data_IF_972028760858
#
_entry.id   IF_972028760858
#
_cell.length_a   1.000
_cell.length_b   1.000
_cell.length_c   1.000
_cell.angle_alpha   90.00
_cell.angle_beta   90.00
_cell.angle_gamma   90.00
#
_symmetry.space_group_name_H-M   'P 1'
#
loop_
_entity.id
_entity.type
_entity.pdbx_description
1 polymer ?
#
# COMPACT_ATOMS: atom_id res chain seq x y z
N UNK A 1 -6.51 -2.45 -34.85
CA UNK A 1 -5.43 -3.35 -34.20
C UNK A 1 -4.86 -4.18 -34.48
N UNK A 2 -3.60 -4.54 -34.30
CA UNK A 2 -2.88 -5.55 -35.19
C UNK A 2 -3.01 -6.81 -34.16
N UNK A 3 -3.99 -8.16 -34.74
CA UNK A 3 -3.81 -9.40 -34.45
C UNK A 3 -2.82 -9.97 -33.72
N UNK A 4 -2.73 -11.36 -33.24
CA UNK A 4 -1.80 -12.08 -32.98
C UNK A 4 -0.97 -12.52 -34.20
N UNK A 5 -2.01 -13.01 -35.37
CA UNK A 5 -1.28 -12.91 -36.72
C UNK A 5 -0.34 -12.20 -37.26
N UNK A 6 -0.61 -10.63 -37.03
CA UNK A 6 0.14 -9.55 -37.78
C UNK A 6 1.53 -9.59 -36.64
N UNK A 7 1.40 -9.41 -35.66
CA UNK A 7 2.41 -9.12 -34.74
C UNK A 7 2.16 -9.37 -33.23
N UNK A 8 3.73 -10.81 -33.15
CA UNK A 8 3.76 -11.04 -31.93
C UNK A 8 4.49 -10.73 -30.60
N UNK A 9 4.06 -10.13 -29.79
CA UNK A 9 5.24 -9.24 -28.48
C UNK A 9 5.51 -10.65 -27.58
N UNK A 10 6.64 -10.46 -27.09
CA UNK A 10 6.99 -11.56 -26.00
C UNK A 10 8.01 -10.43 -24.98
N UNK A 11 8.01 -11.48 -23.78
CA UNK A 11 9.19 -10.44 -22.64
C UNK A 11 10.94 -11.09 -23.49
N UNK A 12 11.61 -9.99 -23.24
CA UNK A 12 13.55 -10.27 -23.34
C UNK A 12 13.30 -11.16 -22.15
N UNK A 13 14.65 -11.12 -22.37
CA UNK A 13 15.62 -12.35 -21.13
C UNK A 13 15.52 -11.38 -19.78
N UNK A 14 16.00 -9.89 -19.98
CA UNK A 14 15.95 -9.17 -19.27
C UNK A 14 14.51 -7.95 -19.13
N UNK A 15 13.64 -8.43 -18.76
CA UNK A 15 12.43 -7.55 -19.08
C UNK A 15 11.86 -6.28 -18.57
N UNK A 16 12.34 -6.09 -17.46
CA UNK A 16 12.22 -4.91 -16.50
C UNK A 16 13.34 -4.54 -15.90
N UNK A 17 14.42 -3.53 -16.09
CA UNK A 17 15.29 -2.92 -15.22
C UNK A 17 14.90 -1.32 -14.43
N UNK A 18 15.99 -1.53 -13.37
CA UNK A 18 15.34 -0.44 -12.27
C UNK A 18 14.70 -0.16 -11.14
N UNK A 19 13.59 -1.99 -11.29
CA UNK A 19 12.90 -1.75 -10.28
C UNK A 19 13.58 -1.94 -8.57
N UNK A 20 14.77 -2.43 -8.86
CA UNK A 20 15.48 -2.31 -7.73
C UNK A 20 15.60 -1.41 -6.82
N UNK A 21 16.38 -0.34 -7.70
CA UNK A 21 16.71 1.15 -7.83
C UNK A 21 15.24 2.00 -7.19
N UNK A 22 14.03 1.66 -7.15
CA UNK A 22 12.59 2.54 -6.79
C UNK A 22 12.87 2.90 -5.57
N UNK A 23 13.18 4.06 -4.99
CA UNK A 23 12.42 4.25 -3.94
C UNK A 23 11.49 5.01 -3.70
N UNK A 24 10.36 4.87 -3.13
CA UNK A 24 8.86 4.83 -3.28
C UNK A 24 9.14 5.59 -1.83
N UNK A 25 7.98 6.97 -1.13
CA UNK A 25 8.25 7.59 0.37
C UNK A 25 7.14 6.68 1.09
N UNK A 26 6.06 6.04 0.56
CA UNK A 26 4.98 5.71 1.47
C UNK A 26 5.00 3.60 0.96
N UNK A 27 5.93 3.37 -0.15
CA UNK A 27 5.27 1.92 -0.29
C UNK A 27 6.94 0.82 -0.59
N UNK A 28 7.46 -0.42 -0.33
CA UNK A 28 8.21 -0.74 -0.72
C UNK A 28 7.81 -1.28 -2.08
N UNK A 29 8.62 -1.63 -2.88
CA UNK A 29 8.22 -2.86 -4.06
C UNK A 29 9.15 -3.91 -3.40
N UNK A 30 8.06 -4.77 -3.45
CA UNK A 30 8.29 -6.35 -3.32
C UNK A 30 8.86 -7.25 -4.04
N UNK A 31 8.64 -7.03 -5.10
CA UNK A 31 8.88 -8.16 -6.49
C UNK A 31 8.00 -7.22 -7.30
N UNK A 32 8.07 -7.95 -8.91
CA UNK A 32 7.41 -7.70 -9.79
C UNK A 32 7.15 -9.18 -10.01
N UNK A 33 5.79 -9.60 -11.11
CA UNK A 33 5.82 -10.19 -12.46
C UNK A 33 5.48 -9.89 -14.02
N UNK A 34 5.93 -10.79 -14.43
CA UNK A 34 5.46 -10.75 -15.63
C UNK A 34 4.84 -11.49 -16.67
N UNK A 35 3.40 -11.21 -17.42
CA UNK A 35 3.01 -12.15 -17.33
C UNK A 35 2.27 -11.66 -19.54
N UNK A 36 1.93 -12.72 -19.88
CA UNK A 36 2.24 -13.22 -21.02
C UNK A 36 0.64 -13.58 -21.67
N UNK A 37 -0.52 -12.79 -22.21
CA UNK A 37 -1.68 -13.16 -22.30
C UNK A 37 -2.11 -13.09 -23.93
N UNK A 38 -2.68 -14.44 -24.01
CA UNK A 38 -3.95 -13.41 -25.78
C UNK A 38 -5.18 -13.92 -25.11
N UNK A 39 -5.59 -12.41 -25.42
CA UNK A 39 -6.97 -12.21 -25.29
C UNK A 39 -7.73 -11.65 -26.51
N UNK A 40 -8.80 -12.76 -26.35
CA UNK A 40 -9.78 -12.71 -27.28
C UNK A 40 -10.91 -11.52 -27.01
N UNK A 41 -10.90 -10.47 -28.28
CA UNK A 41 -12.35 -9.49 -28.60
C UNK A 41 -12.71 -9.77 -29.58
N UNK A 42 -14.11 -8.88 -29.82
CA UNK A 42 -15.08 -9.20 -30.77
C UNK A 42 -14.32 -8.90 -32.39
N UNK A 43 -13.66 -8.03 -32.58
CA UNK A 43 -12.52 -7.64 -33.76
C UNK A 43 -11.42 -8.87 -34.18
N UNK A 44 -10.94 -9.54 -33.03
CA UNK A 44 -9.76 -11.08 -32.82
C UNK A 44 -9.26 -11.05 -31.80
N UNK A 45 -8.00 -11.99 -31.82
CA UNK A 45 -7.12 -12.48 -30.64
C UNK A 45 -6.07 -11.28 -31.07
N UNK A 46 -5.40 -11.02 -29.38
CA UNK A 46 -4.77 -9.75 -29.67
C UNK A 46 -3.86 -10.33 -28.22
N UNK A 47 -2.55 -10.04 -28.52
CA UNK A 47 -1.07 -10.61 -27.57
C UNK A 47 -1.60 -9.36 -26.49
N UNK A 48 -1.56 -9.62 -24.99
CA UNK A 48 -1.12 -8.74 -24.08
C UNK A 48 0.23 -9.50 -23.14
N UNK A 49 0.59 -8.29 -22.91
CA UNK A 49 1.96 -7.93 -22.00
C UNK A 49 1.75 -7.26 -20.56
N UNK A 50 1.52 -7.76 -19.17
CA UNK A 50 1.19 -7.13 -18.34
C UNK A 50 2.03 -7.41 -17.24
N UNK A 51 2.73 -6.27 -17.00
CA UNK A 51 3.45 -6.01 -15.42
C UNK A 51 3.34 -5.80 -14.18
N UNK A 52 3.13 -6.87 -13.27
CA UNK A 52 2.70 -6.68 -12.14
C UNK A 52 3.41 -6.30 -11.20
N UNK A 53 3.29 -5.23 -10.02
CA UNK A 53 4.34 -4.78 -9.02
C UNK A 53 3.56 -5.29 -7.66
N UNK A 54 4.31 -6.20 -7.10
CA UNK A 54 4.10 -6.85 -5.66
C UNK A 54 4.75 -5.44 -4.86
N UNK A 55 3.50 -4.15 -3.94
CA UNK A 55 3.89 -3.19 -3.31
C UNK A 55 3.40 -3.46 -1.59
N UNK A 56 4.64 -3.28 -0.99
CA UNK A 56 3.82 -2.96 0.19
C UNK A 56 3.62 -1.91 0.97
N UNK A 57 2.57 -1.59 1.70
CA UNK A 57 2.89 -0.44 2.23
C UNK A 57 3.74 0.16 3.57
N UNK A 58 4.56 0.94 3.53
CA UNK A 58 4.89 1.25 5.05
C UNK A 58 4.50 2.02 5.88
N UNK A 59 3.61 1.27 7.22
CA UNK A 59 2.83 1.79 8.15
C UNK A 59 3.95 2.73 8.73
N UNK A 60 5.31 2.65 9.43
CA UNK A 60 5.94 3.44 10.21
C UNK A 60 5.66 5.02 10.58
N UNK A 61 5.26 5.75 9.66
CA UNK A 61 4.82 7.11 9.63
C UNK A 61 3.40 7.15 10.69
N UNK A 62 2.42 6.03 9.80
CA UNK A 62 1.00 6.23 10.26
C UNK A 62 1.14 5.51 12.18
N UNK A 63 2.35 4.74 12.33
CA UNK A 63 1.86 4.47 13.94
C UNK A 63 2.52 5.73 15.06
N UNK A 64 3.57 6.60 14.26
CA UNK A 64 3.65 7.42 15.18
C UNK A 64 2.67 8.65 15.33
N UNK A 65 2.41 8.88 13.97
CA UNK A 65 1.40 10.28 13.81
C UNK A 65 0.09 10.02 14.57
N UNK A 66 -0.40 8.80 14.47
CA UNK A 66 -1.79 8.78 14.63
C UNK A 66 -1.98 7.33 15.44
N UNK A 67 -0.98 6.39 15.30
CA UNK A 67 -1.35 5.01 16.36
C UNK A 67 -0.82 5.55 17.83
N UNK A 68 0.09 6.33 17.84
CA UNK A 68 1.04 6.70 19.58
C UNK A 68 0.40 7.97 19.77
N UNK A 69 0.02 9.04 19.15
CA UNK A 69 -0.98 9.60 19.97
C UNK A 69 -2.65 9.42 20.09
N UNK A 70 -3.43 8.38 19.51
CA UNK A 70 -4.76 7.64 20.08
C UNK A 70 -4.49 6.65 21.51
N UNK A 71 -3.12 6.29 21.16
CA UNK A 71 -2.96 5.28 22.34
C UNK A 71 -2.81 5.94 23.95
N UNK A 72 -2.03 6.88 23.92
CA UNK A 72 -1.53 8.11 24.76
C UNK A 72 -3.08 9.05 25.40
N UNK A 73 -4.04 9.21 24.13
CA UNK A 73 -5.54 9.86 25.01
C UNK A 73 -5.76 8.43 25.73
N UNK A 74 -5.86 7.42 24.91
CA UNK A 74 -6.89 6.56 25.58
C UNK A 74 -6.18 6.16 27.36
N UNK A 75 -4.95 5.69 27.29
CA UNK A 75 -3.80 5.80 28.57
C UNK A 75 -4.25 6.73 29.24
N UNK A 76 -4.75 7.91 28.93
CA UNK A 76 -4.74 9.52 29.71
C UNK A 76 -6.17 9.25 30.27
N UNK A 77 -7.31 8.88 29.43
CA UNK A 77 -8.46 9.01 30.13
C UNK A 77 -8.89 7.58 30.90
N UNK A 78 -7.42 6.64 31.12
CA UNK A 78 -7.71 5.42 32.19
C UNK A 78 -7.28 6.34 33.50
N UNK A 79 -5.92 7.45 33.65
CA UNK A 79 -5.71 7.85 34.81
C UNK A 79 -6.47 8.34 34.86
N UNK A 80 -7.54 8.86 34.86
CA UNK A 80 -8.78 9.77 35.48
C UNK A 80 -9.68 8.70 36.30
N UNK A 81 -9.89 7.34 36.28
CA UNK A 81 -10.84 6.83 36.77
C UNK A 81 -9.36 6.47 38.13
N UNK A 82 -8.07 6.80 38.24
CA UNK A 82 -7.53 6.06 39.36
C UNK A 82 -7.41 7.73 40.74
N UNK A 83 -7.49 8.80 39.87
CA UNK A 83 -7.71 10.13 40.37
C UNK A 83 -9.24 9.70 41.52
N UNK A 84 -8.49 9.94 43.38
CA UNK A 84 -9.47 9.53 43.94
C UNK A 84 -10.76 10.72 44.00
N UNK A 85 -12.05 10.03 44.18
CA UNK A 85 -13.42 10.77 44.55
C UNK A 85 -13.45 11.88 45.16
N UNK A 86 -12.72 11.46 46.48
CA UNK A 86 -12.86 12.64 47.47
C UNK A 86 -12.39 14.51 47.30
N UNK A 87 -12.03 14.20 45.51
CA UNK A 87 -11.63 15.78 45.36
C UNK A 87 -13.06 16.39 44.40
N UNK A 88 -13.79 16.60 45.09
CA UNK A 88 -15.62 17.08 44.87
C UNK A 88 -15.39 18.46 44.70
N UNK A 89 -14.51 19.57 44.00
CA UNK A 89 -14.48 20.83 43.67
C UNK A 89 -13.68 21.54 42.98
N UNK A 90 -13.51 20.82 41.60
CA UNK A 90 -12.48 21.05 40.35
C UNK A 90 -13.10 20.45 39.52
N UNK A 91 -14.62 20.26 39.37
CA UNK A 91 -14.99 19.42 37.81
C UNK A 91 -15.84 20.48 36.69
N UNK A 92 -15.50 21.91 36.93
CA UNK A 92 -16.49 22.48 36.48
C UNK A 92 -15.15 23.47 35.12
N UNK A 93 -13.70 23.54 34.75
CA UNK A 93 -13.16 24.05 34.27
C UNK A 93 -12.22 23.40 32.95
N UNK A 94 -12.37 22.15 32.55
CA UNK A 94 -11.66 21.30 31.63
C UNK A 94 -12.56 20.48 30.82
#
# INVERSE_FOLDING_TARGET
GYTVLDVVMYWKDTPVRGVEEAELPQFTILGYETNDRKERLATGIYQRLSLSFKLQRNIGYFVFQTYLPSILIVMLSWVSFWINHEATSARVAL
#
